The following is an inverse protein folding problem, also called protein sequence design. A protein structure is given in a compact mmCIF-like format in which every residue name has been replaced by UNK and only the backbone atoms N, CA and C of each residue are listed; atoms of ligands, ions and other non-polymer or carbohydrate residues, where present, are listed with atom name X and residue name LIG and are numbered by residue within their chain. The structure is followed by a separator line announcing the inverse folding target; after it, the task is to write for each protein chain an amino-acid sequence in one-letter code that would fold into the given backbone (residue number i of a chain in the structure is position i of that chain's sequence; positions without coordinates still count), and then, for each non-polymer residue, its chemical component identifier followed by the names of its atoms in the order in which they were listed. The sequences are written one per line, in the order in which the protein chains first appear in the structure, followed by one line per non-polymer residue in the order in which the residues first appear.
data_IF_594251244003
#
_entry.id   IF_594251244003
#
_cell.length_a   1.000
_cell.length_b   1.000
_cell.length_c   1.000
_cell.angle_alpha   90.00
_cell.angle_beta   90.00
_cell.angle_gamma   90.00
#
_symmetry.space_group_name_H-M   'P 1'
#
loop_
_entity.id
_entity.type
_entity.pdbx_description
1 polymer ?
#
# COMPACT_ATOMS: atom_id res chain seq x y z
N UNK A 1 -52.35 47.21 6.68
CA UNK A 1 -50.37 47.71 6.72
C UNK A 1 -50.44 46.20 7.55
N UNK A 2 -49.95 44.75 6.76
CA UNK A 2 -49.16 43.36 7.34
C UNK A 2 -48.37 43.32 6.81
N UNK A 3 -47.44 43.14 7.39
CA UNK A 3 -45.71 42.19 7.37
C UNK A 3 -45.94 40.93 7.27
N UNK A 4 -45.52 40.09 6.35
CA UNK A 4 -45.22 38.63 6.83
C UNK A 4 -43.78 38.17 7.11
N UNK A 5 -43.73 37.69 8.18
CA UNK A 5 -42.36 37.70 8.52
C UNK A 5 -42.46 36.19 7.97
N UNK A 6 -41.20 36.35 7.02
CA UNK A 6 -40.60 35.16 6.37
C UNK A 6 -39.42 34.69 7.61
N UNK A 7 -39.90 33.54 7.69
CA UNK A 7 -38.49 32.78 8.48
C UNK A 7 -37.82 32.04 7.81
N UNK A 8 -37.07 32.83 7.93
CA UNK A 8 -35.62 31.69 7.10
C UNK A 8 -35.03 30.56 7.88
N UNK A 9 -35.43 29.08 7.60
CA UNK A 9 -35.43 27.52 7.79
C UNK A 9 -33.80 27.81 7.54
N UNK A 10 -32.65 28.15 8.75
CA UNK A 10 -31.62 27.53 8.10
C UNK A 10 -31.22 25.88 8.59
N UNK A 11 -30.93 25.12 7.20
CA UNK A 11 -30.86 23.74 6.82
C UNK A 11 -28.89 24.03 7.20
N UNK A 12 -28.98 22.96 8.60
CA UNK A 12 -27.39 22.99 8.50
C UNK A 12 -27.23 22.11 8.41
N UNK A 13 -26.62 21.70 6.89
CA UNK A 13 -26.01 20.58 6.84
C UNK A 13 -24.78 19.91 7.29
N UNK A 14 -25.28 18.76 8.53
CA UNK A 14 -24.29 18.25 8.83
C UNK A 14 -23.58 17.17 7.79
N UNK A 15 -22.09 18.22 7.30
CA UNK A 15 -21.37 17.72 6.78
C UNK A 15 -20.69 15.76 7.41
N UNK A 16 -21.57 14.81 7.71
CA UNK A 16 -20.65 13.85 7.81
C UNK A 16 -19.71 13.62 7.42
N UNK A 17 -18.39 14.04 7.74
CA UNK A 17 -16.99 13.63 7.91
C UNK A 17 -16.85 11.96 7.81
N UNK A 18 -17.76 11.13 6.63
CA UNK A 18 -17.44 9.63 6.95
C UNK A 18 -16.14 9.82 7.35
N UNK A 19 -15.47 9.18 8.63
CA UNK A 19 -14.12 8.44 8.89
C UNK A 19 -13.81 7.17 7.76
N UNK A 20 -12.73 7.52 7.00
CA UNK A 20 -12.36 6.59 6.50
C UNK A 20 -11.91 5.48 7.07
N UNK A 21 -11.29 3.96 6.90
CA UNK A 21 -11.02 3.15 7.33
C UNK A 21 -9.77 3.09 8.24
N UNK A 22 -10.17 2.67 9.37
CA UNK A 22 -9.48 2.85 10.73
C UNK A 22 -8.08 1.88 10.74
N UNK A 23 -7.45 2.42 9.89
CA UNK A 23 -6.11 2.11 9.34
C UNK A 23 -4.90 3.07 10.05
N UNK A 24 -3.76 1.82 10.86
CA UNK A 24 -3.08 2.89 11.70
C UNK A 24 -1.78 2.86 10.92
N UNK A 25 -1.14 3.87 10.38
CA UNK A 25 0.08 4.72 9.61
C UNK A 25 1.22 3.97 10.38
N UNK A 26 2.39 3.73 9.92
CA UNK A 26 3.69 3.30 10.25
C UNK A 26 4.53 3.64 9.15
N UNK A 27 5.53 4.51 10.05
CA UNK A 27 6.95 5.08 9.39
C UNK A 27 7.87 4.36 9.74
N UNK A 28 7.80 3.38 10.42
CA UNK A 28 8.63 1.80 10.83
C UNK A 28 10.22 2.37 11.37
N UNK A 29 10.05 3.89 11.83
CA UNK A 29 11.04 4.27 12.92
C UNK A 29 11.14 3.46 14.30
N UNK A 30 10.34 3.16 15.17
CA UNK A 30 10.40 2.44 16.13
C UNK A 30 11.22 1.19 16.06
N UNK A 31 11.69 1.01 17.64
CA UNK A 31 12.07 -0.50 17.80
C UNK A 31 11.05 -2.00 17.36
N UNK A 32 9.57 -1.64 16.67
CA UNK A 32 8.83 -2.58 16.53
C UNK A 32 8.12 -2.15 15.54
N UNK A 33 7.27 -2.83 14.68
CA UNK A 33 6.07 -2.57 14.06
C UNK A 33 5.56 -2.08 14.60
N UNK A 34 4.14 -1.42 14.68
CA UNK A 34 3.01 -1.00 14.99
C UNK A 34 1.96 -2.43 15.71
N UNK A 35 2.01 -2.24 16.85
CA UNK A 35 0.83 -3.72 17.07
C UNK A 35 -0.29 -4.16 17.00
N UNK A 36 -0.86 -2.94 15.66
CA UNK A 36 -1.90 -3.27 15.03
C UNK A 36 -1.78 -4.24 13.57
N UNK A 37 -0.69 -4.43 13.47
CA UNK A 37 0.16 -5.24 12.25
C UNK A 37 -0.22 -7.02 13.19
N UNK A 38 -0.85 -7.73 11.44
CA UNK A 38 -0.58 -8.70 11.92
C UNK A 38 0.33 -9.96 10.37
N UNK A 39 1.08 -10.51 11.14
CA UNK A 39 1.63 -11.50 9.76
C UNK A 39 0.70 -12.47 9.35
N UNK A 40 0.32 -12.88 8.07
CA UNK A 40 0.72 -13.85 7.35
C UNK A 40 1.52 -14.33 7.02
N UNK A 41 1.75 -15.70 7.64
CA UNK A 41 3.24 -16.54 6.84
C UNK A 41 4.84 -15.01 7.50
N UNK A 42 4.77 -14.85 8.48
CA UNK A 42 6.06 -13.91 9.20
C UNK A 42 7.37 -14.38 8.64
N UNK A 43 7.94 -13.78 8.04
CA UNK A 43 9.26 -14.22 7.34
C UNK A 43 10.55 -14.42 8.45
N UNK A 44 11.48 -15.18 8.39
CA UNK A 44 12.54 -15.42 8.70
C UNK A 44 13.24 -14.07 9.04
N UNK A 45 13.38 -13.75 8.27
CA UNK A 45 14.45 -12.82 8.04
C UNK A 45 13.56 -11.32 8.08
N UNK A 46 13.12 -10.50 9.38
CA UNK A 46 12.58 -9.09 8.90
C UNK A 46 13.40 -8.58 10.45
N UNK A 47 13.17 -6.66 10.03
CA UNK A 47 13.30 -5.97 10.77
C UNK A 47 13.00 -4.63 10.56
N UNK A 48 12.61 -3.56 11.80
CA UNK A 48 12.18 -2.00 11.81
C UNK A 48 13.36 -1.28 11.92
N UNK A 49 13.84 -0.70 10.92
CA UNK A 49 14.91 0.69 11.74
C UNK A 49 15.89 -0.28 11.89
N UNK A 50 16.84 -1.20 10.99
CA UNK A 50 18.42 -1.74 11.50
C UNK A 50 19.02 -1.92 10.48
N UNK A 51 18.36 -2.63 9.36
CA UNK A 51 18.85 -2.80 8.22
C UNK A 51 18.51 -1.13 7.27
N UNK A 52 18.17 -0.42 7.20
CA UNK A 52 17.53 0.72 6.83
C UNK A 52 17.07 1.74 7.45
N UNK A 53 17.31 2.76 8.32
CA UNK A 53 16.89 3.33 9.35
C UNK A 53 15.68 3.89 8.67
N UNK A 54 14.49 3.92 9.43
CA UNK A 54 13.21 4.53 9.31
C UNK A 54 11.97 3.55 8.19
N UNK A 55 13.10 2.13 8.06
CA UNK A 55 12.67 1.11 6.70
C UNK A 55 12.12 0.14 7.58
N UNK A 56 10.89 -0.70 7.45
CA UNK A 56 10.33 -1.96 7.22
C UNK A 56 11.41 -2.37 6.08
N UNK A 57 12.65 -3.79 6.66
CA UNK A 57 12.94 -4.67 5.76
C UNK A 57 12.52 -6.24 6.01
N UNK A 58 12.15 -6.73 4.33
CA UNK A 58 12.12 -8.34 5.19
C UNK A 58 13.06 -8.73 3.80
N UNK A 59 13.43 -9.92 4.00
CA UNK A 59 14.02 -11.13 3.10
C UNK A 59 13.10 -11.87 2.08
N UNK A 60 12.76 -11.88 1.08
CA UNK A 60 12.22 -12.60 0.51
C UNK A 60 11.74 -14.17 0.92
N UNK A 61 11.09 -15.14 0.83
CA UNK A 61 11.13 -15.93 1.03
C UNK A 61 10.31 -17.39 -0.51
N UNK A 62 10.61 -18.29 -0.48
CA UNK A 62 10.46 -18.80 -1.17
C UNK A 62 8.65 -19.22 -1.17
N UNK A 63 8.26 -20.00 -2.37
CA UNK A 63 6.85 -19.67 -2.43
C UNK A 63 6.36 -19.28 -1.71
N UNK A 64 6.21 -18.27 -2.09
CA UNK A 64 5.36 -16.73 -1.62
C UNK A 64 5.01 -16.26 -2.85
N UNK A 65 4.21 -16.71 -3.19
CA UNK A 65 3.17 -15.74 -4.43
C UNK A 65 1.41 -15.99 -4.04
N UNK A 66 1.17 -14.08 -4.36
CA UNK A 66 -0.09 -14.19 -4.61
C UNK A 66 -0.55 -13.91 -6.40
N UNK A 67 -1.08 -15.30 -6.68
CA UNK A 67 -1.72 -14.59 -8.05
C UNK A 67 -3.03 -15.77 -8.08
N UNK A 68 -3.27 -17.21 -7.80
CA UNK A 68 -4.15 -17.94 -7.94
C UNK A 68 -4.45 -18.87 -6.65
N UNK A 69 -3.27 -18.69 -5.89
CA UNK A 69 -3.32 -19.23 -4.38
C UNK A 69 -2.60 -18.08 -3.72
N UNK A 70 -2.95 -17.99 -2.17
CA UNK A 70 -2.33 -17.31 -1.76
C UNK A 70 -1.37 -17.97 -0.50
N UNK A 71 0.16 -17.80 -0.71
CA UNK A 71 1.20 -18.61 0.07
C UNK A 71 1.82 -17.57 0.47
N UNK A 72 1.44 -16.30 0.46
CA UNK A 72 2.60 -15.12 0.50
C UNK A 72 2.74 -15.00 1.95
N UNK A 73 4.32 -14.25 2.23
CA UNK A 73 4.45 -13.46 3.14
C UNK A 73 3.91 -12.01 3.27
N UNK A 74 2.91 -11.76 4.25
CA UNK A 74 2.29 -10.49 4.47
C UNK A 74 1.79 -9.87 5.55
N UNK A 75 2.57 -8.80 5.51
CA UNK A 75 1.66 -7.90 6.86
C UNK A 75 0.54 -6.88 6.77
N UNK A 76 0.09 -7.09 7.28
CA UNK A 76 -1.61 -6.36 7.11
C UNK A 76 -2.37 -5.89 8.30
N UNK A 77 -3.32 -5.78 8.30
CA UNK A 77 -4.47 -4.45 9.02
C UNK A 77 -5.55 -5.30 8.62
N UNK A 78 -6.44 -5.39 9.39
CA UNK A 78 -7.86 -5.93 9.50
C UNK A 78 -9.00 -4.88 9.29
N UNK A 79 -9.80 -4.43 8.63
CA UNK A 79 -10.75 -3.54 8.56
C UNK A 79 -11.96 -4.18 8.30
N UNK A 80 -12.75 -4.10 9.52
CA UNK A 80 -14.19 -4.63 10.10
C UNK A 80 -15.59 -4.11 9.66
N UNK A 81 -15.35 -2.87 9.14
CA UNK A 81 -16.34 -2.10 8.69
C UNK A 81 -16.36 -1.46 7.04
N UNK A 82 -17.00 -1.47 6.24
CA UNK A 82 -17.23 -0.91 4.73
C UNK A 82 -16.66 0.36 4.47
N UNK A 83 -15.73 0.89 4.63
CA UNK A 83 -15.15 2.50 5.14
C UNK A 83 -14.22 2.17 3.61
N UNK A 84 -14.31 3.38 3.34
CA UNK A 84 -13.14 3.83 2.35
C UNK A 84 -11.42 4.22 2.99
N UNK A 85 -10.71 3.77 1.72
CA UNK A 85 -9.04 3.87 2.56
C UNK A 85 -8.86 4.39 1.18
N UNK A 86 -7.34 5.22 1.61
CA UNK A 86 -6.67 5.59 0.45
C UNK A 86 -5.44 5.21 1.12
N UNK A 87 -4.96 4.35 0.83
CA UNK A 87 -3.50 4.05 1.45
C UNK A 87 -2.14 3.75 0.42
N UNK A 88 -0.68 4.46 1.10
CA UNK A 88 0.13 4.04 -0.10
C UNK A 88 1.22 4.14 0.56
N UNK A 89 2.52 3.07 0.20
CA UNK A 89 3.46 2.84 1.02
C UNK A 89 4.55 3.05 -0.05
N UNK A 90 5.79 3.69 -0.01
CA UNK A 90 7.56 3.84 -0.89
C UNK A 90 7.76 2.31 -0.89
N UNK A 91 8.04 1.33 -1.96
CA UNK A 91 8.45 -0.09 -2.17
C UNK A 91 9.98 0.33 -2.64
N UNK A 92 10.72 0.11 -1.73
CA UNK A 92 12.44 -0.61 -2.60
C UNK A 92 12.49 -2.11 -2.35
N UNK A 93 12.92 -2.70 -3.75
CA UNK A 93 13.26 -3.80 -4.15
C UNK A 93 14.50 -3.85 -4.46
N UNK A 94 15.22 -5.44 -4.65
CA UNK A 94 16.66 -5.32 -4.73
C UNK A 94 16.44 -7.18 -5.11
N UNK A 95 16.69 -7.31 -6.31
CA UNK A 95 16.60 -8.69 -6.76
C UNK A 95 17.56 -9.48 -7.71
N UNK A 96 17.73 -10.45 -7.52
CA UNK A 96 18.95 -11.42 -8.34
C UNK A 96 18.48 -11.53 -9.70
N UNK A 97 18.33 -12.99 -9.48
CA UNK A 97 18.14 -14.13 -10.47
C UNK A 97 17.18 -15.35 -10.09
N UNK A 98 16.14 -15.31 -9.61
CA UNK A 98 15.35 -15.60 -9.14
C UNK A 98 14.16 -15.40 -10.40
N UNK A 99 13.46 -15.91 -11.14
CA UNK A 99 12.44 -16.29 -12.04
C UNK A 99 11.10 -15.21 -11.69
N UNK A 100 11.05 -15.35 -10.56
CA UNK A 100 9.55 -14.66 -10.19
C UNK A 100 9.84 -14.40 -8.93
N UNK A 101 10.07 -13.13 -8.46
CA UNK A 101 10.13 -12.27 -7.48
C UNK A 101 8.55 -11.51 -7.54
N UNK A 102 7.40 -11.38 -5.92
CA UNK A 102 6.50 -9.99 -6.39
C UNK A 102 6.69 -9.49 -4.78
N UNK A 103 6.37 -7.69 -5.17
CA UNK A 103 6.33 -7.19 -4.15
C UNK A 103 5.23 -6.01 -4.03
N UNK A 104 4.39 -5.69 -3.31
CA UNK A 104 3.66 -4.33 -3.39
C UNK A 104 2.04 -4.30 -1.97
N UNK A 105 1.47 -3.70 -2.81
CA UNK A 105 -0.29 -3.38 -1.46
C UNK A 105 -1.24 -4.66 -2.25
N UNK A 106 -1.66 -4.98 -1.03
CA UNK A 106 -2.77 -6.15 -1.45
C UNK A 106 -4.24 -5.79 -0.27
N UNK A 107 -5.23 -5.23 -1.08
CA UNK A 107 -6.71 -5.69 -0.31
C UNK A 107 -7.27 -6.98 -0.42
N UNK A 108 -7.08 -7.97 0.90
CA UNK A 108 -7.70 -9.31 0.80
C UNK A 108 -8.68 -9.24 0.92
N UNK A 109 -9.43 -10.09 0.28
CA UNK A 109 -11.44 -10.30 0.53
C UNK A 109 -11.37 -12.11 1.23
N UNK A 110 -11.33 -11.81 2.22
CA UNK A 110 -11.30 -13.58 2.88
C UNK A 110 -12.27 -14.57 2.43
N UNK A 111 -13.09 -13.70 2.68
CA UNK A 111 -14.45 -14.57 2.94
C UNK A 111 -14.97 -14.97 1.32
N UNK A 112 -13.93 -14.19 0.30
CA UNK A 112 -14.36 -14.35 -0.71
C UNK A 112 -13.45 -15.37 -1.66
N UNK A 113 -12.19 -15.29 -0.82
CA UNK A 113 -10.73 -16.05 -1.27
C UNK A 113 -10.71 -15.14 -2.56
N UNK A 114 -10.45 -13.78 -2.23
CA UNK A 114 -10.44 -13.23 -3.41
C UNK A 114 -9.45 -12.02 -2.59
N UNK A 115 -8.75 -11.04 -4.32
CA UNK A 115 -8.17 -9.76 -3.40
C UNK A 115 -7.80 -8.55 -4.61
N UNK A 116 -7.45 -7.92 -4.80
CA UNK A 116 -6.96 -6.70 -5.65
C UNK A 116 -5.46 -6.61 -5.15
N UNK A 117 -4.82 -6.12 -5.78
CA UNK A 117 -3.37 -6.33 -5.29
C UNK A 117 -2.74 -5.22 -6.65
N UNK A 118 -2.01 -4.42 -5.88
CA UNK A 118 -0.95 -3.46 -7.06
C UNK A 118 0.48 -3.75 -6.72
N UNK A 119 0.90 -4.74 -7.83
CA UNK A 119 2.78 -6.00 -7.72
C UNK A 119 3.53 -5.09 -8.51
N UNK A 120 5.05 -5.13 -8.05
CA UNK A 120 6.31 -5.24 -8.46
C UNK A 120 6.32 -6.79 -9.03
N UNK A 121 6.08 -7.07 -9.92
CA UNK A 121 6.65 -8.13 -10.75
C UNK A 121 7.93 -8.48 -11.47
N UNK A 122 8.81 -9.26 -10.99
CA UNK A 122 10.01 -9.02 -11.01
C UNK A 122 11.07 -10.26 -11.75
N UNK A 123 11.73 -10.45 -12.31
CA UNK A 123 11.95 -11.28 -13.40
C UNK A 123 13.71 -11.82 -13.06
N UNK A 124 14.38 -12.93 -13.47
CA UNK A 124 15.66 -13.33 -13.48
C UNK A 124 16.59 -12.55 -14.75
N UNK A 125 15.75 -12.33 -15.60
CA UNK A 125 16.73 -11.15 -16.00
C UNK A 125 17.20 -10.01 -15.79
N UNK A 126 16.82 -9.31 -14.05
CA UNK A 126 16.73 -8.23 -14.11
C UNK A 126 15.88 -6.82 -14.48
N UNK A 127 15.24 -7.36 -15.18
CA UNK A 127 13.52 -6.93 -15.11
C UNK A 127 12.60 -6.95 -14.62
N UNK A 128 11.68 -5.81 -14.15
CA UNK A 128 10.32 -6.10 -13.58
C UNK A 128 9.19 -5.19 -14.34
N UNK A 129 7.91 -5.64 -13.84
CA UNK A 129 6.65 -4.71 -14.39
C UNK A 129 5.90 -4.69 -13.58
N UNK A 130 5.43 -3.22 -13.24
CA UNK A 130 3.98 -2.93 -12.27
C UNK A 130 2.99 -3.75 -13.32
N UNK A 131 1.85 -4.40 -11.80
CA UNK A 131 0.52 -4.60 -12.77
C UNK A 131 -0.58 -4.46 -11.26
N UNK A 132 -1.40 -4.44 -11.56
CA UNK A 132 -2.49 -4.34 -10.99
C UNK A 132 -3.85 -5.14 -11.34
N UNK A 133 -3.83 -6.25 -10.30
CA UNK A 133 -4.78 -7.68 -10.77
C UNK A 133 -5.80 -7.54 -9.44
N UNK A 134 -6.66 -8.72 -9.91
CA UNK A 134 -7.12 -9.16 -9.38
C UNK A 134 -6.81 -10.64 -9.18
N UNK A 135 -7.38 -11.70 -7.95
CA UNK A 135 -6.95 -13.27 -8.02
C UNK A 135 -7.04 -13.59 -9.81
N UNK A 136 -6.05 -14.13 -10.57
CA UNK A 136 -6.00 -15.01 -11.28
C UNK A 136 -6.30 -13.73 -12.85
N UNK A 137 -6.40 -12.74 -12.59
CA UNK A 137 -6.96 -11.93 -13.37
C UNK A 137 -6.27 -10.35 -13.80
N UNK A 138 -5.12 -10.39 -14.76
CA UNK A 138 -4.45 -9.38 -14.87
C UNK A 138 -5.19 -8.41 -16.89
N UNK A 139 -6.45 -8.57 -16.63
CA UNK A 139 -6.63 -7.40 -17.38
C UNK A 139 -8.00 -7.65 -17.26
N UNK A 140 -8.89 -6.46 -18.17
CA UNK A 140 -10.32 -6.11 -18.42
C UNK A 140 -10.26 -5.53 -16.75
N UNK A 141 -12.07 -4.57 -16.57
CA UNK A 141 -12.14 -3.46 -15.28
C UNK A 141 -11.20 -2.94 -14.50
N UNK A 142 -10.01 -2.35 -16.09
CA UNK A 142 -9.07 -1.31 -15.55
C UNK A 142 -7.91 -1.87 -14.62
N UNK A 143 -7.96 -3.60 -15.18
CA UNK A 143 -6.93 -4.18 -14.72
C UNK A 143 -5.84 -3.81 -15.51
N UNK A 144 -4.37 -4.40 -14.97
CA UNK A 144 -3.22 -4.36 -15.80
C UNK A 144 -2.25 -4.91 -15.67
N UNK A 145 -1.85 -6.20 -16.44
CA UNK A 145 -0.85 -6.98 -16.23
C UNK A 145 0.73 -6.37 -16.72
N UNK A 146 0.84 -5.33 -17.06
CA UNK A 146 1.58 -4.38 -17.78
C UNK A 146 1.42 -2.87 -17.55
N UNK A 147 1.86 -1.44 -16.34
CA UNK A 147 2.09 -0.51 -16.85
C UNK A 147 2.52 -0.14 -17.67
N UNK A 148 1.82 0.48 -18.66
CA UNK A 148 2.95 1.20 -19.88
C UNK A 148 3.55 2.45 -19.29
N UNK A 149 4.89 2.54 -19.67
CA UNK A 149 6.01 3.48 -19.56
C UNK A 149 6.86 3.14 -18.75
N UNK A 150 6.18 2.23 -17.58
CA UNK A 150 7.19 1.61 -16.69
C UNK A 150 7.43 0.06 -16.50
N UNK A 151 9.29 0.43 -16.80
CA UNK A 151 9.86 -0.91 -17.25
C UNK A 151 11.23 -1.07 -16.20
N UNK A 152 11.27 -0.32 -14.81
CA UNK A 152 12.70 -1.12 -14.19
C UNK A 152 13.12 -1.72 -14.76
N UNK A 153 14.98 -2.19 -14.33
CA UNK A 153 16.17 -2.49 -15.06
C UNK A 153 16.92 -2.59 -13.93
N UNK A 154 17.87 -3.83 -14.53
CA UNK A 154 19.14 -3.39 -13.59
C UNK A 154 18.91 -4.34 -12.03
N UNK A 155 17.79 -4.93 -11.69
CA UNK A 155 17.42 -5.62 -10.62
C UNK A 155 17.45 -5.02 -9.33
N UNK A 156 16.57 -3.85 -9.11
CA UNK A 156 16.30 -2.94 -8.39
C UNK A 156 15.08 -1.81 -9.10
N UNK A 157 14.65 -1.43 -8.26
CA UNK A 157 13.32 -0.75 -8.25
C UNK A 157 12.63 0.10 -6.88
N UNK A 158 12.86 1.51 -6.85
CA UNK A 158 12.30 2.00 -5.66
C UNK A 158 11.05 3.11 -6.78
N UNK A 159 9.66 3.02 -6.18
CA UNK A 159 8.74 3.74 -6.34
C UNK A 159 7.61 3.98 -5.34
N UNK A 160 6.20 4.37 -5.78
CA UNK A 160 5.36 4.80 -4.83
C UNK A 160 4.38 4.38 -5.10
N UNK A 161 3.59 3.62 -4.54
CA UNK A 161 2.16 2.67 -4.68
C UNK A 161 0.93 2.76 -3.82
N UNK A 162 0.38 3.23 -4.69
CA UNK A 162 -1.03 3.72 -3.78
C UNK A 162 -2.38 3.06 -4.22
N UNK A 163 -3.50 2.46 -3.42
CA UNK A 163 -4.59 1.95 -3.76
C UNK A 163 -5.63 2.72 -2.76
N UNK A 164 -7.02 3.40 -3.48
CA UNK A 164 -7.64 4.43 -3.09
C UNK A 164 -9.00 3.20 -3.05
N UNK A 165 -9.74 3.04 -1.98
CA UNK A 165 -11.35 2.83 -2.49
C UNK A 165 -11.91 3.97 -2.20
N UNK A 166 -13.12 3.63 -2.95
CA UNK A 166 -14.24 5.14 -3.26
C UNK A 166 -15.63 4.00 -3.48
N UNK A 167 -16.53 3.76 -2.34
CA UNK A 167 -17.83 3.19 -2.49
C UNK A 167 -16.94 1.50 -2.62
N UNK A 168 -17.90 1.44 -3.98
CA UNK A 168 -17.28 0.21 -4.88
C UNK A 168 -16.52 -0.05 -5.63
N UNK A 169 -15.54 0.90 -5.64
CA UNK A 169 -14.41 1.04 -6.65
C UNK A 169 -13.24 1.05 -5.81
N UNK A 170 -12.39 0.18 -6.55
CA UNK A 170 -10.56 0.19 -6.07
C UNK A 170 -9.85 0.58 -7.31
N UNK A 171 -8.92 2.02 -7.02
CA UNK A 171 -8.16 2.67 -8.07
C UNK A 171 -6.64 2.10 -7.46
N UNK A 172 -5.41 2.07 -8.98
CA UNK A 172 -4.14 1.73 -8.30
C UNK A 172 -3.68 3.30 -8.57
N UNK A 173 -2.65 3.34 -7.97
CA UNK A 173 -1.71 4.71 -8.64
C UNK A 173 -0.61 4.21 -8.40
N UNK A 174 0.66 4.89 -8.58
CA UNK A 174 1.93 4.48 -8.90
C UNK A 174 2.62 6.09 -9.02
N UNK A 175 3.79 5.88 -8.51
CA UNK A 175 5.02 7.45 -8.61
C UNK A 175 6.39 7.22 -8.88
N UNK A 176 6.94 7.48 -9.08
CA UNK A 176 8.57 6.90 -9.53
C UNK A 176 9.24 7.48 -8.24
N UNK A 177 8.93 9.37 -7.93
CA UNK A 177 10.09 9.95 -6.75
C UNK A 177 8.68 10.78 -6.40
N UNK A 178 9.49 11.44 -4.92
CA UNK A 178 9.04 12.12 -3.82
C UNK A 178 8.44 13.16 -4.77
N UNK A 179 7.09 14.21 -4.37
CA UNK A 179 6.60 15.11 -5.17
C UNK A 179 6.48 14.90 -6.53
N UNK A 180 6.31 13.77 -7.26
CA UNK A 180 5.60 13.44 -8.56
C UNK A 180 4.09 13.81 -8.37
N UNK A 181 3.92 13.34 -9.52
CA UNK A 181 1.89 13.70 -9.32
C UNK A 181 1.74 11.66 -9.48
N UNK A 182 0.46 11.84 -8.95
CA UNK A 182 0.05 10.47 -9.24
C UNK A 182 -0.42 9.76 -10.46
N UNK A 183 0.57 9.06 -11.36
CA UNK A 183 -0.04 8.45 -12.24
C UNK A 183 -1.30 7.22 -12.10
N UNK A 184 -2.51 7.88 -12.59
CA UNK A 184 -3.28 6.48 -12.57
C UNK A 184 -3.50 5.30 -12.87
N UNK A 185 -3.48 4.22 -12.88
CA UNK A 185 -2.64 3.08 -13.80
C UNK A 185 -4.38 2.80 -14.20
N UNK A 186 -5.52 2.59 -13.67
CA UNK A 186 -6.93 1.84 -13.51
C UNK A 186 -7.53 2.07 -12.61
N UNK A 187 -8.96 1.60 -12.43
CA UNK A 187 -10.20 1.25 -11.71
C UNK A 187 -10.99 0.01 -11.98
N UNK A 188 -11.16 -0.50 -11.28
CA UNK A 188 -11.93 -1.62 -10.96
C UNK A 188 -12.91 -1.87 -9.68
N UNK A 189 -13.90 -2.83 -9.82
CA UNK A 189 -14.88 -3.20 -8.72
C UNK A 189 -13.97 -3.68 -7.69
N UNK A 190 -14.42 -3.14 -6.64
CA UNK A 190 -14.24 -3.78 -5.54
C UNK A 190 -15.28 -5.07 -5.43
N UNK A 191 -15.25 -5.94 -4.38
CA UNK A 191 -15.94 -7.51 -3.77
C UNK A 191 -16.20 -6.71 -2.67
N UNK A 192 -17.88 -7.29 -2.35
CA UNK A 192 -18.58 -6.56 -1.08
C UNK A 192 -18.59 -7.36 -0.09
N UNK A 193 -17.16 -7.65 0.63
CA UNK A 193 -16.97 -8.74 2.07
C UNK A 193 -16.21 -8.27 2.81
N UNK A 194 -16.73 -8.72 4.11
CA UNK A 194 -15.55 -8.24 4.76
C UNK A 194 -15.20 -9.57 6.12
N UNK A 195 -14.13 -9.74 6.68
CA UNK A 195 -13.91 -7.93 6.86
C UNK A 195 -12.22 -8.34 5.86
N UNK A 196 -11.51 -7.26 5.50
CA UNK A 196 -10.69 -6.77 4.53
C UNK A 196 -9.58 -6.64 5.08
N UNK A 197 -8.34 -7.39 4.34
CA UNK A 197 -7.13 -7.62 4.91
C UNK A 197 -5.85 -6.63 4.02
N UNK A 198 -5.96 -5.42 4.63
CA UNK A 198 -5.06 -4.12 4.18
C UNK A 198 -3.43 -4.29 4.46
N UNK A 199 -2.49 -4.35 3.36
CA UNK A 199 -1.76 -3.85 3.83
C UNK A 199 -0.54 -4.06 2.51
N UNK A 200 0.83 -4.86 3.20
CA UNK A 200 1.90 -4.97 2.14
C UNK A 200 2.11 -6.11 2.24
N UNK A 201 2.56 -6.89 1.19
CA UNK A 201 3.01 -8.28 0.74
C UNK A 201 4.42 -8.51 -0.32
N UNK A 202 5.50 -9.71 0.24
CA UNK A 202 5.84 -9.80 -1.19
C UNK A 202 6.73 -11.31 -0.78
N UNK A 203 7.34 -12.07 -1.69
CA UNK A 203 8.11 -12.81 -1.36
C UNK A 203 9.03 -13.44 -2.92
N UNK A 204 9.13 -15.04 -2.88
CA UNK A 204 9.84 -15.62 -3.90
C UNK A 204 8.93 -16.63 -4.40
N UNK A 205 8.18 -16.15 -5.35
CA UNK A 205 7.50 -17.58 -6.30
C UNK A 205 8.27 -18.11 -7.13
N UNK A 206 9.14 -17.73 -7.62
CA UNK A 206 9.79 -19.10 -8.36
C UNK A 206 11.59 -18.74 -8.24
N UNK A 207 12.36 -19.40 -7.73
CA UNK A 207 13.56 -19.46 -7.88
C UNK A 207 14.46 -19.82 -6.36
N UNK A 208 16.35 -19.03 -6.59
CA UNK A 208 16.53 -19.79 -5.37
C UNK A 208 17.80 -18.42 -4.80
N UNK A 209 17.04 -17.10 -5.58
CA UNK A 209 18.20 -16.55 -5.60
C UNK A 209 17.78 -15.22 -4.57
N UNK A 210 18.44 -14.37 -3.82
CA UNK A 210 18.40 -13.34 -3.01
C UNK A 210 17.48 -12.09 -3.61
N UNK A 211 15.64 -12.01 -2.86
CA UNK A 211 15.15 -10.82 -2.75
C UNK A 211 14.85 -9.73 -1.62
N UNK A 212 15.54 -8.88 -1.53
CA UNK A 212 15.68 -7.84 -0.66
C UNK A 212 14.05 -6.56 -0.57
N UNK A 213 13.27 -6.83 0.01
CA UNK A 213 11.99 -5.99 -0.01
C UNK A 213 12.15 -5.23 1.41
N UNK A 214 11.72 -3.80 0.98
CA UNK A 214 11.55 -2.27 2.21
C UNK A 214 10.77 -1.81 1.91
N UNK A 215 10.10 -1.08 2.93
CA UNK A 215 9.00 -0.57 3.09
C UNK A 215 9.11 0.73 3.89
N UNK A 216 9.16 2.04 3.61
CA UNK A 216 9.71 3.62 3.93
C UNK A 216 8.60 3.81 5.30
N UNK A 217 7.41 3.23 4.61
CA UNK A 217 6.07 3.89 5.34
C UNK A 217 4.84 3.29 4.70
N UNK A 218 3.82 2.58 5.85
CA UNK A 218 2.28 2.65 5.28
C UNK A 218 1.80 3.62 5.96
N UNK A 219 0.63 4.40 4.69
CA UNK A 219 -0.13 5.54 5.59
C UNK A 219 -1.29 5.29 4.61
N UNK A 220 -2.53 5.36 5.15
CA UNK A 220 -3.92 5.70 5.04
C UNK A 220 -3.81 7.55 5.14
N UNK A 221 -4.44 7.93 3.68
CA UNK A 221 -4.89 9.30 3.57
C UNK A 221 -6.47 9.71 4.23
N UNK A 222 -7.07 8.98 4.15
CA UNK A 222 -8.31 8.92 4.86
C UNK A 222 -8.60 8.41 6.42
N UNK A 223 -7.63 7.68 6.98
CA UNK A 223 -7.71 7.74 8.27
C UNK A 223 -7.79 8.64 9.50
N UNK A 224 -7.98 8.61 10.40
CA UNK A 224 -8.08 9.76 11.29
C UNK A 224 -6.84 9.66 12.63
N UNK A 225 -6.29 8.16 12.02
CA UNK A 225 -4.83 7.94 12.77
C UNK A 225 -3.74 8.71 11.98
N UNK A 226 -2.77 9.73 12.39
CA UNK A 226 -1.22 9.77 11.86
C UNK A 226 -0.24 9.74 12.60
N UNK A 227 0.68 9.34 12.06
CA UNK A 227 2.30 9.06 12.78
C UNK A 227 2.63 10.57 13.84
N UNK A 228 2.95 10.45 15.14
CA UNK A 228 3.23 11.64 15.44
C UNK A 228 4.53 12.15 14.93
N UNK A 229 4.84 12.16 13.91
CA UNK A 229 5.40 12.83 13.48
C UNK A 229 5.28 13.43 11.82
N UNK A 230 4.69 14.47 11.62
CA UNK A 230 4.35 15.06 10.46
C UNK A 230 5.61 14.96 9.58
N UNK A 231 5.21 14.74 7.91
CA UNK A 231 6.01 14.31 6.86
C UNK A 231 6.54 15.74 6.47
N UNK A 232 6.33 17.11 7.28
CA UNK A 232 7.20 18.18 6.79
C UNK A 232 8.11 18.61 8.04
N UNK A 233 8.19 17.25 9.14
CA UNK A 233 8.72 17.62 10.28
C UNK A 233 10.04 16.86 10.77
N UNK A 234 11.25 16.43 9.82
CA UNK A 234 12.11 16.23 9.58
C UNK A 234 13.18 17.47 10.74
N UNK A 235 12.25 17.44 11.97
CA UNK A 235 12.58 18.27 12.98
C UNK A 235 14.05 18.53 13.45
N UNK A 236 14.57 17.22 12.96
CA UNK A 236 16.76 17.53 13.23
C UNK A 236 16.96 18.45 12.40
N UNK A 237 16.58 18.99 11.37
CA UNK A 237 17.09 19.91 10.64
C UNK A 237 17.02 21.38 10.83
N UNK A 238 16.05 21.74 11.80
CA UNK A 238 15.18 22.87 11.97
C UNK A 238 16.17 23.17 13.58
N UNK A 239 16.80 22.66 14.58
CA UNK A 239 17.30 23.39 15.67
C UNK A 239 18.59 23.64 15.11
N UNK A 240 19.29 23.21 14.39
CA UNK A 240 21.00 23.70 13.67
C UNK A 240 20.88 24.99 13.20
N UNK A 241 19.96 25.43 12.45
CA UNK A 241 19.24 26.70 11.94
C UNK A 241 18.88 27.73 12.85
N UNK A 242 18.36 27.66 13.88
CA UNK A 242 18.15 28.46 15.29
C UNK A 242 19.41 28.53 16.41
N UNK A 243 20.38 28.17 16.54
CA UNK A 243 21.58 28.32 17.44
C UNK A 243 22.90 27.96 16.29
N UNK A 244 22.82 28.48 14.88
CA UNK A 244 23.73 29.15 14.13
C UNK A 244 24.11 30.46 14.22
#
# INVERSE_FOLDING_TARGET
MRYPIVAASILILAASFAWGAKLYPDDFNGASINPHWQWAKEPKTWDVNKTKAGWLTWIGEFNSNLWCSDQTTRLYQTVEEKEDFDVETRLYCEWGNNDSDIAGLVVKFPSEDNWIMLKLWMHGNKTAQLQFQKKCVESGDGLTGKVAGYAPSGGKADLFLRLKREGDKVTGYFKEKEGDDWTKIGTTTCFDSLPMEIGLFGGVDRGNGKLLIQFDYFRDNTSPFKTPVDPQGKLASIWARIKG
#
